data_IF_017432600905
#
_entry.id   IF_017432600905
#
_cell.length_a   1.000
_cell.length_b   1.000
_cell.length_c   1.000
_cell.angle_alpha   90.00
_cell.angle_beta   90.00
_cell.angle_gamma   90.00
#
_symmetry.space_group_name_H-M   'P 1'
#
loop_
_entity.id
_entity.type
_entity.pdbx_description
1 polymer ?
#
# COMPACT_ATOMS: atom_id res chain seq x y z
N UNK A 1 -9.05 3.83 -16.43
CA UNK A 1 -9.09 4.05 -15.21
C UNK A 1 -9.39 2.94 -14.54
N UNK A 2 -9.09 1.65 -13.86
CA UNK A 2 -9.83 0.87 -12.72
C UNK A 2 -10.05 1.48 -11.96
N UNK A 3 -11.00 1.62 -10.89
CA UNK A 3 -10.82 2.38 -9.30
C UNK A 3 -11.12 1.40 -8.26
N UNK A 4 -10.52 1.02 -7.51
CA UNK A 4 -10.12 -0.02 -6.41
C UNK A 4 -10.15 0.68 -4.95
N UNK A 5 -11.57 -0.16 -4.83
CA UNK A 5 -12.18 0.14 -3.34
C UNK A 5 -11.89 -0.39 -2.22
N UNK A 6 -10.56 0.03 -1.69
CA UNK A 6 -10.30 -0.72 -0.54
C UNK A 6 -10.65 -0.62 0.57
N UNK A 7 -11.45 -1.07 1.91
CA UNK A 7 -11.77 -1.27 3.24
C UNK A 7 -10.65 -1.50 3.94
N UNK A 8 -10.27 -0.66 5.15
CA UNK A 8 -9.21 -0.90 6.28
C UNK A 8 -9.84 -0.26 7.16
N UNK A 9 -9.37 -0.36 8.77
CA UNK A 9 -9.37 0.22 9.81
C UNK A 9 -9.50 1.83 9.84
N UNK A 10 -10.03 2.56 10.44
CA UNK A 10 -9.86 4.30 10.31
C UNK A 10 -8.63 4.36 11.01
N UNK A 11 -8.47 3.74 12.01
CA UNK A 11 -6.56 4.16 12.69
C UNK A 11 -5.82 3.65 12.04
N UNK A 12 -5.96 2.43 10.60
CA UNK A 12 -5.09 2.41 9.65
C UNK A 12 -4.61 3.37 8.90
N UNK A 13 -5.43 3.53 8.39
CA UNK A 13 -6.44 4.71 7.67
C UNK A 13 -5.61 6.35 8.61
N UNK A 14 -5.32 6.49 9.11
CA UNK A 14 -4.74 7.80 9.83
C UNK A 14 -3.29 7.44 10.09
N UNK A 15 -3.08 6.43 10.31
CA UNK A 15 -1.47 6.41 10.73
C UNK A 15 -0.66 6.18 9.67
N UNK A 16 -1.62 5.43 8.61
CA UNK A 16 -0.94 5.08 6.87
C UNK A 16 -0.81 6.16 6.09
N UNK A 17 -1.62 7.44 6.54
CA UNK A 17 -2.01 8.72 5.65
C UNK A 17 -0.80 9.88 6.40
N UNK A 18 -0.63 9.33 7.80
CA UNK A 18 0.29 10.30 8.12
C UNK A 18 1.53 10.04 7.86
N UNK A 19 1.99 8.79 7.95
CA UNK A 19 2.85 8.60 7.24
C UNK A 19 3.40 8.76 5.94
N UNK A 20 2.38 8.48 5.01
CA UNK A 20 2.86 8.89 3.53
C UNK A 20 2.93 10.01 3.31
N UNK A 21 2.13 11.17 3.79
CA UNK A 21 2.33 12.71 3.93
C UNK A 21 3.86 13.13 4.36
N UNK A 22 4.00 12.31 5.52
CA UNK A 22 5.48 12.94 5.65
C UNK A 22 6.50 12.00 4.87
N UNK A 23 6.34 11.36 4.29
CA UNK A 23 6.92 11.08 2.89
C UNK A 23 6.89 11.60 2.00
N UNK A 24 5.59 12.93 1.68
CA UNK A 24 5.56 13.17 0.02
C UNK A 24 4.57 12.66 -1.03
N UNK A 25 4.34 11.30 -0.54
CA UNK A 25 3.60 10.42 -1.55
C UNK A 25 2.84 10.19 -1.08
N UNK A 26 2.04 10.24 -2.44
CA UNK A 26 -0.14 9.85 -2.28
C UNK A 26 -0.36 8.66 -1.69
N UNK A 27 -1.25 8.34 -1.53
CA UNK A 27 -1.85 6.86 -0.72
C UNK A 27 -2.05 6.36 -2.46
N UNK A 28 -2.35 6.96 -3.19
CA UNK A 28 -2.87 6.56 -4.90
C UNK A 28 -1.08 6.18 -5.22
N UNK A 29 -0.57 6.53 -5.23
CA UNK A 29 0.84 6.88 -5.65
C UNK A 29 1.61 5.46 -5.07
N UNK A 30 1.39 5.03 -3.59
CA UNK A 30 1.96 4.22 -2.71
C UNK A 30 1.48 2.90 -3.53
N UNK A 31 -0.27 2.67 -3.29
CA UNK A 31 -0.46 1.73 -4.09
C UNK A 31 -0.16 0.93 -5.17
N UNK A 32 -0.11 2.60 -6.43
CA UNK A 32 0.16 1.87 -7.44
C UNK A 32 1.26 1.34 -7.57
N UNK A 33 2.24 1.87 -7.06
CA UNK A 33 3.71 1.09 -6.92
C UNK A 33 3.69 0.11 -6.28
N UNK A 34 2.91 -0.37 -5.30
CA UNK A 34 2.60 -1.66 -4.82
C UNK A 34 2.05 -2.87 -6.08
N UNK A 35 1.16 -2.11 -6.88
CA UNK A 35 0.62 -2.70 -7.86
C UNK A 35 1.30 -3.39 -8.74
N UNK A 36 2.29 -2.36 -9.58
CA UNK A 36 3.33 -2.09 -10.37
C UNK A 36 4.37 -3.12 -10.10
N UNK A 37 5.12 -3.66 -8.61
CA UNK A 37 5.67 -3.43 -8.22
C UNK A 37 5.12 -5.61 -8.24
N UNK A 38 4.32 -5.84 -7.58
CA UNK A 38 3.37 -6.90 -7.68
C UNK A 38 3.11 -7.70 -9.52
N UNK A 39 2.54 -7.11 -10.27
CA UNK A 39 2.61 -7.71 -11.23
C UNK A 39 3.67 -7.67 -12.28
N UNK A 40 5.41 -6.83 -11.71
CA UNK A 40 6.46 -6.74 -12.30
C UNK A 40 7.06 -8.09 -11.99
N UNK A 41 6.85 -8.75 -10.46
CA UNK A 41 8.39 -9.56 -9.41
C UNK A 41 7.46 -10.47 -9.36
N UNK A 42 6.20 -10.70 -9.48
CA UNK A 42 4.90 -11.62 -8.81
C UNK A 42 5.17 -12.21 -7.55
N UNK A 43 5.67 -11.28 -7.07
CA UNK A 43 5.07 -11.34 -5.36
C UNK A 43 5.53 -9.56 -4.46
N UNK A 44 4.82 -10.58 -3.46
CA UNK A 44 4.67 -9.27 -2.69
C UNK A 44 5.83 -8.80 -2.37
N UNK A 45 6.17 -7.42 -2.17
CA UNK A 45 7.68 -6.22 -1.64
C UNK A 45 7.89 -6.28 -0.47
N UNK A 46 7.29 -7.28 0.08
CA UNK A 46 7.40 -7.42 1.91
C UNK A 46 7.27 -9.24 1.81
N UNK A 47 8.26 -9.58 3.22
CA UNK A 47 8.61 -11.25 3.02
C UNK A 47 7.31 -11.05 3.93
N UNK A 48 6.18 -11.93 3.52
CA UNK A 48 5.16 -12.91 4.00
C UNK A 48 6.11 -13.32 5.35
N UNK A 49 6.36 -12.99 6.69
CA UNK A 49 7.04 -13.32 7.61
C UNK A 49 5.44 -13.73 8.30
N UNK A 50 5.12 -15.18 7.73
CA UNK A 50 4.28 -15.37 8.56
C UNK A 50 5.08 -15.36 9.95
N UNK A 51 4.21 -14.78 11.23
CA UNK A 51 4.99 -15.01 12.36
C UNK A 51 4.38 -16.42 12.96
N UNK A 52 5.17 -17.51 12.63
CA UNK A 52 5.30 -18.50 13.24
C UNK A 52 5.13 -18.39 14.80
#
# INVERSE_FOLDING_TARGET
MGSINLRIDDELKARSYAALEKMGVTPSEALRLMLEYIADNERLPFKQTLLE
#
